data_IF_374769665897
#
_entry.id   IF_374769665897
#
_cell.length_a   1.000
_cell.length_b   1.000
_cell.length_c   1.000
_cell.angle_alpha   90.00
_cell.angle_beta   90.00
_cell.angle_gamma   90.00
#
_symmetry.space_group_name_H-M   'P 1'
#
loop_
_entity.id
_entity.type
_entity.pdbx_description
1 polymer ?
#
# COMPACT_ATOMS: atom_id res chain seq x y z
N UNK A 1 -9.95 53.81 45.83
CA UNK A 1 -9.86 54.71 44.42
C UNK A 1 -8.57 54.64 43.99
N UNK A 2 -7.58 54.85 44.72
CA UNK A 2 -5.87 54.17 43.98
C UNK A 2 -5.87 52.81 43.76
N UNK A 3 -5.99 52.08 44.74
CA UNK A 3 -6.39 50.25 44.25
C UNK A 3 -7.11 49.77 43.38
N UNK A 4 -8.18 50.36 43.08
CA UNK A 4 -9.34 50.02 42.06
C UNK A 4 -8.74 49.94 40.45
N UNK A 5 -7.80 51.37 40.56
CA UNK A 5 -7.07 51.68 39.67
C UNK A 5 -5.61 50.67 38.95
N UNK A 6 -5.09 50.16 40.58
CA UNK A 6 -3.84 49.65 40.17
C UNK A 6 -4.46 47.55 39.69
N UNK A 7 -5.53 47.47 40.23
CA UNK A 7 -6.30 46.45 39.70
C UNK A 7 -6.64 46.30 38.38
N UNK A 8 -7.15 47.44 37.76
CA UNK A 8 -7.32 47.70 36.47
C UNK A 8 -6.63 47.33 35.54
N UNK A 9 -5.20 48.75 36.02
CA UNK A 9 -4.16 48.04 34.94
C UNK A 9 -3.41 46.96 35.10
N UNK A 10 -3.44 46.36 36.43
CA UNK A 10 -2.96 44.78 36.38
C UNK A 10 -3.85 43.72 35.11
N UNK A 11 -4.83 43.83 35.56
CA UNK A 11 -5.89 42.97 34.65
C UNK A 11 -5.14 43.41 33.03
N UNK A 12 -5.57 44.34 32.79
CA UNK A 12 -5.19 44.84 31.14
C UNK A 12 -3.94 44.37 30.57
N UNK A 13 -2.66 44.54 31.93
CA UNK A 13 -1.47 43.96 31.41
C UNK A 13 -1.45 42.45 31.31
N UNK A 14 -2.70 41.99 32.46
CA UNK A 14 -2.27 40.08 32.28
C UNK A 14 -3.01 39.82 30.65
N UNK A 15 -3.93 40.69 30.44
CA UNK A 15 -4.82 40.42 29.65
C UNK A 15 -4.21 40.34 28.34
N UNK A 16 -3.55 41.77 27.79
CA UNK A 16 -2.49 41.69 27.07
C UNK A 16 -1.40 40.89 26.88
N UNK A 17 -0.96 40.69 27.94
CA UNK A 17 0.26 39.19 27.96
C UNK A 17 -0.49 38.19 27.67
N UNK A 18 -1.55 37.70 28.31
CA UNK A 18 -2.37 36.39 27.10
C UNK A 18 -2.49 36.82 26.03
N UNK A 19 -3.10 37.70 25.41
CA UNK A 19 -3.29 38.04 23.82
C UNK A 19 -1.90 37.42 23.19
N UNK A 20 -1.01 38.22 23.59
CA UNK A 20 0.47 37.63 22.95
C UNK A 20 0.46 36.75 22.79
N UNK A 21 0.79 35.91 24.06
CA UNK A 21 1.01 34.31 24.18
C UNK A 21 -0.34 33.37 23.03
N UNK A 22 -1.27 33.83 23.08
CA UNK A 22 -2.49 33.45 22.21
C UNK A 22 -1.61 33.23 20.65
N UNK A 23 -1.30 35.04 20.31
CA UNK A 23 -1.06 34.84 18.65
C UNK A 23 0.36 34.20 18.50
N UNK A 24 1.20 33.95 19.60
CA UNK A 24 2.29 33.30 19.04
C UNK A 24 1.70 31.94 19.06
N UNK A 25 1.14 31.23 19.98
CA UNK A 25 0.74 29.94 20.04
C UNK A 25 0.15 29.44 18.68
N UNK A 26 -0.95 30.02 18.62
CA UNK A 26 -1.37 30.72 16.87
C UNK A 26 -0.61 30.12 16.22
N UNK A 27 0.45 31.69 15.51
CA UNK A 27 1.42 31.53 14.52
C UNK A 27 2.40 30.21 15.16
N UNK A 28 2.87 29.44 16.07
CA UNK A 28 3.45 28.46 15.89
C UNK A 28 2.34 27.09 15.31
N UNK A 29 1.08 27.12 15.57
CA UNK A 29 0.33 26.26 14.84
C UNK A 29 0.53 26.21 13.75
N UNK A 30 0.55 27.37 13.01
CA UNK A 30 0.32 27.06 11.56
C UNK A 30 1.36 26.91 10.82
N UNK A 31 2.81 27.23 11.22
CA UNK A 31 3.89 26.72 10.83
C UNK A 31 4.31 24.72 11.19
N UNK A 32 3.89 24.78 12.52
CA UNK A 32 4.04 23.12 12.42
C UNK A 32 2.86 22.51 11.57
N UNK A 33 1.59 23.10 11.19
CA UNK A 33 0.72 22.13 10.19
C UNK A 33 1.48 22.28 8.68
N UNK A 34 2.37 23.08 8.48
CA UNK A 34 3.36 23.11 7.12
C UNK A 34 4.31 22.66 7.20
N UNK A 35 4.88 21.78 8.27
CA UNK A 35 6.11 21.06 8.68
C UNK A 35 5.29 19.70 8.62
N UNK A 36 4.21 19.40 9.10
CA UNK A 36 3.52 18.23 9.03
C UNK A 36 3.03 18.07 7.75
N UNK A 37 2.37 18.58 7.23
CA UNK A 37 1.97 19.05 5.46
C UNK A 37 3.48 18.21 4.62
N UNK A 38 4.62 18.73 5.04
CA UNK A 38 5.94 18.58 4.20
C UNK A 38 6.13 17.06 4.31
N UNK A 39 6.11 16.81 5.77
CA UNK A 39 6.69 15.76 6.67
C UNK A 39 5.65 14.51 5.77
N UNK A 40 4.31 14.84 5.77
CA UNK A 40 3.50 13.29 4.81
C UNK A 40 3.59 13.61 3.76
N UNK A 41 3.95 14.84 2.17
CA UNK A 41 4.14 14.65 1.18
C UNK A 41 5.79 13.71 1.04
N UNK A 42 6.49 13.83 1.75
CA UNK A 42 7.61 13.34 1.72
C UNK A 42 7.38 12.26 2.17
N UNK A 43 7.03 11.46 3.02
CA UNK A 43 6.45 10.00 3.25
C UNK A 43 5.63 9.60 2.04
N UNK A 44 4.63 10.12 1.55
CA UNK A 44 4.29 9.84 0.21
C UNK A 44 5.09 9.61 -0.85
N UNK A 45 6.17 10.05 -1.11
CA UNK A 45 7.11 10.53 -2.39
C UNK A 45 8.16 9.10 -1.79
N UNK A 46 8.76 8.81 -0.86
CA UNK A 46 9.68 7.87 -0.45
C UNK A 46 8.61 6.29 -0.35
N UNK A 47 7.37 6.38 0.16
CA UNK A 47 6.74 5.14 0.00
C UNK A 47 6.42 4.72 -1.59
N UNK A 48 6.08 5.61 -2.58
CA UNK A 48 5.98 5.33 -4.09
C UNK A 48 7.31 5.29 -4.43
N UNK A 49 8.35 5.65 -4.25
CA UNK A 49 9.54 5.28 -4.95
C UNK A 49 10.06 4.18 -4.02
N UNK A 50 10.15 3.66 -2.85
CA UNK A 50 10.00 2.24 -2.07
C UNK A 50 9.28 0.98 -3.16
N UNK A 51 8.19 1.35 -3.24
CA UNK A 51 7.16 0.81 -4.38
C UNK A 51 7.89 0.28 -5.66
N UNK A 52 7.71 1.46 -6.35
CA UNK A 52 8.94 1.19 -7.15
C UNK A 52 9.71 0.69 -7.94
N UNK A 53 10.74 1.05 -7.06
CA UNK A 53 11.87 -0.02 -6.63
C UNK A 53 11.69 -1.14 -6.71
N UNK A 54 10.59 -1.93 -5.32
CA UNK A 54 10.21 -3.27 -5.29
C UNK A 54 9.60 -3.65 -6.99
N UNK A 55 8.78 -3.17 -7.55
CA UNK A 55 8.26 -3.57 -8.83
C UNK A 55 9.58 -3.84 -9.74
N UNK A 56 10.31 -2.81 -9.62
CA UNK A 56 11.28 -3.01 -10.76
C UNK A 56 12.17 -3.79 -10.43
N UNK A 57 12.59 -4.39 -8.84
CA UNK A 57 13.65 -5.22 -8.86
C UNK A 57 12.85 -6.62 -9.14
N UNK A 58 11.74 -6.90 -8.98
CA UNK A 58 10.99 -8.13 -8.98
C UNK A 58 10.89 -8.22 -10.39
N UNK A 59 10.79 -7.04 -11.81
CA UNK A 59 11.10 -7.71 -12.76
C UNK A 59 12.28 -7.94 -13.38
N UNK A 60 13.45 -7.38 -12.68
CA UNK A 60 14.73 -7.39 -13.05
C UNK A 60 14.80 -9.19 -12.76
N UNK A 61 14.64 -9.52 -11.66
CA UNK A 61 14.89 -10.68 -10.95
C UNK A 61 14.66 -11.97 -11.99
N UNK A 62 12.90 -11.62 -12.62
CA UNK A 62 12.61 -12.31 -13.82
C UNK A 62 13.70 -12.37 -14.93
N UNK A 63 14.69 -11.72 -15.01
CA UNK A 63 15.47 -11.52 -16.37
C UNK A 63 16.83 -11.94 -15.71
N UNK A 64 17.72 -11.74 -14.67
CA UNK A 64 18.53 -12.03 -14.48
C UNK A 64 19.01 -13.06 -13.58
N UNK A 65 18.01 -13.62 -12.56
CA UNK A 65 17.88 -14.60 -11.80
C UNK A 65 17.50 -15.99 -13.02
N UNK A 66 18.56 -16.98 -13.18
CA UNK A 66 18.41 -17.84 -13.50
C UNK A 66 17.40 -19.42 -13.07
N UNK A 67 17.34 -19.24 -12.56
CA UNK A 67 16.27 -20.51 -12.00
C UNK A 67 14.81 -19.43 -11.99
N UNK A 68 14.73 -18.02 -11.16
CA UNK A 68 13.23 -17.62 -11.94
C UNK A 68 12.98 -17.24 -13.04
N UNK A 69 13.87 -17.20 -14.03
CA UNK A 69 13.63 -16.75 -15.58
C UNK A 69 13.46 -18.40 -16.00
N UNK A 70 13.91 -19.57 -15.59
CA UNK A 70 13.78 -20.84 -16.06
C UNK A 70 12.10 -21.26 -15.96
N UNK A 71 11.86 -21.01 -14.94
CA UNK A 71 10.55 -21.00 -13.55
C UNK A 71 9.58 -20.23 -14.63
N UNK A 72 9.41 -19.09 -15.29
CA UNK A 72 8.15 -18.08 -15.27
C UNK A 72 8.47 -18.04 -16.94
N UNK A 73 9.12 -19.03 -17.35
CA UNK A 73 9.04 -19.48 -18.82
C UNK A 73 7.84 -20.73 -19.28
N UNK A 74 7.59 -21.24 -18.05
CA UNK A 74 6.70 -22.45 -17.40
C UNK A 74 5.60 -22.07 -17.26
N UNK A 75 5.16 -20.67 -16.88
CA UNK A 75 3.88 -19.69 -16.41
C UNK A 75 2.80 -20.65 -17.26
N UNK A 76 2.69 -20.72 -18.30
CA UNK A 76 1.88 -21.25 -19.37
C UNK A 76 1.22 -22.31 -19.21
N UNK A 77 2.28 -23.65 -18.33
CA UNK A 77 1.78 -24.72 -17.69
C UNK A 77 1.21 -24.84 -16.77
N UNK A 78 0.64 -26.11 -16.50
CA UNK A 78 -0.38 -26.92 -15.74
C UNK A 78 0.65 -26.54 -14.40
N UNK A 79 0.19 -25.82 -13.13
CA UNK A 79 1.51 -25.69 -11.58
C UNK A 79 1.19 -27.14 -11.78
N UNK A 80 0.18 -27.81 -11.50
CA UNK A 80 0.84 -29.26 -10.82
C UNK A 80 2.03 -30.46 -11.83
N UNK A 81 1.74 -29.72 -12.98
CA UNK A 81 2.74 -30.93 -14.04
C UNK A 81 4.15 -30.14 -13.94
N UNK A 82 4.34 -28.90 -13.28
CA UNK A 82 5.79 -28.60 -12.71
C UNK A 82 7.12 -29.72 -11.98
N UNK A 83 7.91 -29.36 -12.26
CA UNK A 83 9.03 -29.22 -11.41
C UNK A 83 9.15 -29.07 -9.79
N UNK A 84 9.67 -29.82 -8.96
CA UNK A 84 9.58 -29.43 -7.75
C UNK A 84 10.36 -28.08 -7.36
N UNK A 85 11.29 -28.09 -8.22
CA UNK A 85 12.28 -26.78 -8.48
C UNK A 85 11.49 -25.42 -8.49
N UNK A 86 10.86 -25.86 -9.60
CA UNK A 86 10.11 -24.73 -10.47
C UNK A 86 8.78 -24.34 -9.56
N UNK A 87 8.74 -25.31 -9.04
CA UNK A 87 7.18 -24.84 -8.22
C UNK A 87 7.86 -23.85 -6.89
N UNK A 88 8.51 -24.52 -6.49
CA UNK A 88 9.17 -23.73 -5.07
C UNK A 88 9.75 -22.18 -5.31
N UNK A 89 10.10 -21.92 -6.26
CA UNK A 89 10.59 -20.89 -7.46
C UNK A 89 9.44 -20.01 -7.28
N UNK A 90 8.29 -20.24 -8.59
CA UNK A 90 7.12 -19.77 -8.54
C UNK A 90 6.77 -19.11 -7.24
N UNK A 91 6.27 -20.15 -6.45
CA UNK A 91 5.20 -19.81 -5.36
C UNK A 91 5.91 -18.86 -4.17
N UNK A 92 7.09 -18.63 -4.24
CA UNK A 92 8.10 -17.83 -3.70
C UNK A 92 7.71 -16.52 -4.39
N UNK A 93 8.33 -16.52 -5.64
CA UNK A 93 7.59 -14.87 -6.31
C UNK A 93 5.99 -14.94 -6.63
N UNK A 94 4.90 -15.34 -6.21
CA UNK A 94 3.53 -15.03 -6.39
C UNK A 94 3.44 -14.62 -4.85
N UNK A 95 3.50 -15.26 -3.85
CA UNK A 95 3.45 -15.23 -2.22
C UNK A 95 4.25 -13.74 -2.35
N UNK A 96 5.45 -13.57 -3.00
CA UNK A 96 6.30 -12.11 -2.28
C UNK A 96 5.47 -11.14 -2.98
N UNK A 97 4.81 -11.60 -4.37
CA UNK A 97 3.99 -10.57 -4.84
C UNK A 97 2.44 -10.09 -4.28
N UNK A 98 1.98 -11.00 -3.68
CA UNK A 98 0.31 -11.19 -3.27
C UNK A 98 0.62 -10.05 -1.95
N UNK A 99 1.99 -10.34 -1.01
CA UNK A 99 1.51 -10.18 0.14
C UNK A 99 2.28 -8.74 0.32
N UNK A 100 3.27 -8.35 -0.90
CA UNK A 100 3.45 -6.82 -1.01
C UNK A 100 2.22 -5.91 -1.45
N UNK A 101 1.31 -6.68 -2.65
CA UNK A 101 0.13 -5.72 -2.72
C UNK A 101 -0.78 -5.64 -1.64
N UNK A 102 -0.93 -7.05 -0.83
CA UNK A 102 -1.62 -6.83 0.49
C UNK A 102 -0.97 -5.83 1.59
N UNK A 103 0.03 -5.86 1.79
CA UNK A 103 1.01 -4.57 2.20
C UNK A 103 0.30 -2.98 1.32
N UNK A 104 0.78 -2.81 0.58
CA UNK A 104 0.40 -1.50 -0.22
C UNK A 104 -0.82 -1.54 -0.15
N UNK A 105 -1.52 -1.98 -0.06
CA UNK A 105 -3.50 -1.77 0.26
C UNK A 105 -3.43 -1.17 1.67
N UNK A 106 -3.00 -2.33 2.85
CA UNK A 106 -3.14 -1.79 4.09
C UNK A 106 -2.89 -0.30 4.04
N UNK A 107 -1.41 0.12 3.35
CA UNK A 107 -0.91 1.48 3.52
C UNK A 107 -1.69 2.39 2.81
N UNK A 108 -3.07 2.03 2.05
CA UNK A 108 -4.05 3.10 1.84
C UNK A 108 -3.01 3.99 0.25
N UNK A 109 -2.21 3.04 0.00
CA UNK A 109 -1.40 3.85 -1.30
C UNK A 109 -2.34 4.31 -2.13
N UNK A 110 -1.91 5.59 -2.70
CA UNK A 110 -2.82 5.79 -3.90
C UNK A 110 -4.40 5.62 -3.32
N UNK A 111 -4.28 5.81 -2.30
CA UNK A 111 -6.14 6.25 -2.07
C UNK A 111 -7.13 5.09 -2.29
N UNK A 112 -6.23 3.88 -2.18
CA UNK A 112 -6.67 2.18 -2.86
C UNK A 112 -7.19 2.19 -4.13
N UNK A 113 -6.45 3.08 -5.31
CA UNK A 113 -7.08 3.25 -6.51
C UNK A 113 -7.08 1.92 -7.13
N UNK A 114 -8.46 1.40 -7.66
CA UNK A 114 -8.99 0.12 -8.15
C UNK A 114 -8.52 -0.02 -9.44
N UNK A 115 -8.11 0.80 -10.52
CA UNK A 115 -7.31 0.49 -11.76
C UNK A 115 -5.68 0.03 -11.13
N UNK A 116 -5.19 0.88 -10.74
CA UNK A 116 -3.82 0.18 -10.11
C UNK A 116 -3.93 -1.00 -9.58
N UNK A 117 -4.65 -1.14 -8.68
CA UNK A 117 -4.57 -2.90 -7.89
C UNK A 117 -5.00 -3.94 -9.42
N UNK A 118 -5.80 -3.35 -9.69
CA UNK A 118 -6.21 -3.89 -10.96
C UNK A 118 -5.54 -4.47 -11.67
N UNK A 119 -4.78 -3.99 -12.55
CA UNK A 119 -3.25 -3.70 -13.58
C UNK A 119 -2.29 -4.78 -13.00
N UNK A 120 -2.07 -4.67 -11.84
CA UNK A 120 -0.99 -5.57 -10.89
C UNK A 120 -1.22 -6.77 -10.85
N UNK A 121 -2.77 -6.87 -10.04
CA UNK A 121 -3.70 -8.07 -9.96
C UNK A 121 -3.50 -9.14 -11.43
N UNK A 122 -4.06 -8.55 -12.31
CA UNK A 122 -4.04 -8.57 -14.32
C UNK A 122 -2.32 -9.14 -14.43
N UNK A 123 -0.93 -8.73 -13.82
CA UNK A 123 0.08 -8.83 -14.41
C UNK A 123 0.51 -10.52 -13.58
N UNK A 124 -0.18 -10.93 -12.43
CA UNK A 124 -0.12 -12.02 -11.54
C UNK A 124 -1.31 -13.51 -12.43
N UNK A 125 -2.82 -12.64 -12.76
CA UNK A 125 -3.40 -13.66 -13.37
C UNK A 125 -3.21 -13.92 -15.04
N UNK A 126 -2.34 -13.29 -15.54
CA UNK A 126 -1.87 -13.44 -16.93
C UNK A 126 -1.40 -14.68 -17.65
N UNK A 127 -1.42 -15.19 -16.05
CA UNK A 127 -0.60 -17.21 -17.04
C UNK A 127 -1.36 -18.23 -16.08
N UNK A 128 -1.31 -19.60 -16.91
CA UNK A 128 -1.85 -20.58 -16.05
C UNK A 128 -1.49 -20.52 -14.80
N UNK A 129 -0.43 -20.64 -14.26
CA UNK A 129 0.57 -21.00 -13.10
C UNK A 129 0.23 -19.94 -12.15
N UNK A 130 -0.10 -18.88 -12.61
CA UNK A 130 -0.58 -17.43 -11.69
C UNK A 130 -2.10 -18.18 -11.25
N UNK A 131 -3.08 -18.05 -12.09
CA UNK A 131 -4.38 -18.40 -12.08
C UNK A 131 -4.82 -19.59 -10.57
N UNK A 132 -3.95 -20.49 -10.87
CA UNK A 132 -3.72 -21.49 -10.06
C UNK A 132 -3.37 -21.41 -8.69
N UNK A 133 -2.22 -20.77 -8.85
CA UNK A 133 -1.95 -20.36 -7.36
C UNK A 133 -2.66 -19.36 -7.07
N UNK A 134 -3.00 -18.73 -7.58
CA UNK A 134 -4.50 -17.54 -7.09
C UNK A 134 -5.54 -18.66 -6.28
N UNK A 135 -6.13 -19.23 -6.77
CA UNK A 135 -7.19 -20.14 -6.43
C UNK A 135 -6.35 -21.31 -4.85
N UNK A 136 -5.46 -21.54 -5.22
CA UNK A 136 -4.69 -22.59 -3.95
C UNK A 136 -4.01 -21.77 -3.29
N UNK A 137 -3.72 -20.32 -3.00
CA UNK A 137 -2.83 -19.86 -2.13
C UNK A 137 -3.16 -18.47 -2.19
N UNK A 138 -2.83 -17.18 -3.74
CA UNK A 138 -3.25 -16.06 -3.48
C UNK A 138 -4.18 -15.18 -2.93
N UNK A 139 -5.35 -16.11 -2.99
CA UNK A 139 -7.03 -15.31 -2.24
C UNK A 139 -7.09 -15.64 -1.19
N UNK A 140 -6.41 -16.37 -0.66
CA UNK A 140 -6.10 -16.56 1.35
C UNK A 140 -5.45 -15.33 1.96
N UNK A 141 -3.57 -15.42 1.22
CA UNK A 141 -3.15 -14.01 1.46
C UNK A 141 -3.55 -12.62 1.15
N UNK A 142 -4.55 -12.77 0.35
CA UNK A 142 -5.39 -11.25 0.06
C UNK A 142 -6.71 -11.37 1.18
N UNK A 143 -7.25 -11.99 2.15
CA UNK A 143 -8.23 -12.28 2.52
C UNK A 143 -8.34 -12.01 4.17
N UNK A 144 -7.21 -11.55 4.91
CA UNK A 144 -6.82 -12.92 6.21
C UNK A 144 -7.71 -10.99 7.41
N UNK A 145 -8.13 -10.34 6.52
CA UNK A 145 -8.79 -9.29 7.67
C UNK A 145 -9.96 -8.73 6.48
N UNK A 146 -10.97 -7.84 7.40
CA UNK A 146 -11.82 -7.05 6.58
C UNK A 146 -11.40 -6.37 5.92
N UNK A 147 -9.88 -5.14 6.05
CA UNK A 147 -9.72 -4.14 5.38
C UNK A 147 -9.22 -4.36 4.08
N UNK A 148 -9.15 -6.00 3.59
CA UNK A 148 -8.82 -6.41 2.47
C UNK A 148 -9.95 -6.96 2.08
N UNK A 149 -11.33 -6.92 2.16
CA UNK A 149 -12.33 -7.58 1.71
C UNK A 149 -12.42 -6.77 -0.17
N UNK A 150 -12.11 -5.66 -0.21
CA UNK A 150 -11.88 -4.60 -1.36
C UNK A 150 -10.93 -5.05 -2.16
N UNK A 151 -9.69 -5.75 -1.91
CA UNK A 151 -8.73 -5.99 -2.87
C UNK A 151 -9.07 -7.50 -3.38
N UNK A 152 -9.34 -8.05 -2.27
CA UNK A 152 -9.62 -9.94 -2.71
C UNK A 152 -11.17 -9.43 -4.08
N UNK A 153 -11.86 -8.76 -3.16
CA UNK A 153 -13.17 -8.95 -4.30
C UNK A 153 -12.52 -8.37 -6.07
N UNK A 154 -11.79 -7.12 -5.82
CA UNK A 154 -10.70 -6.70 -6.91
C UNK A 154 -10.38 -8.00 -7.42
N UNK A 155 -9.74 -9.18 -6.74
CA UNK A 155 -8.66 -9.80 -7.68
C UNK A 155 -9.66 -11.21 -8.17
N UNK A 156 -10.72 -11.03 -7.45
CA UNK A 156 -11.89 -12.05 -7.59
C UNK A 156 -12.40 -11.74 -9.22
N UNK A 157 -12.58 -11.06 -9.30
CA UNK A 157 -12.80 -9.94 -10.60
C UNK A 157 -12.45 -10.21 -11.61
N UNK A 158 -10.98 -9.49 -11.21
CA UNK A 158 -9.94 -9.92 -12.40
C UNK A 158 -9.73 -11.04 -13.16
N UNK A 159 -9.62 -12.40 -11.76
CA UNK A 159 -9.85 -13.51 -12.05
C UNK A 159 -11.24 -14.02 -12.99
N UNK A 160 -12.06 -13.58 -12.61
CA UNK A 160 -13.11 -14.10 -13.12
C UNK A 160 -13.40 -13.65 -14.86
N UNK A 161 -12.86 -12.55 -15.12
CA UNK A 161 -12.85 -12.16 -16.42
C UNK A 161 -11.72 -12.74 -17.12
N UNK A 162 -10.64 -13.47 -16.79
CA UNK A 162 -9.57 -14.48 -17.19
C UNK A 162 -10.32 -16.13 -17.49
N UNK A 163 -10.59 -16.17 -16.12
CA UNK A 163 -11.25 -18.08 -16.26
C UNK A 163 -12.74 -17.94 -16.98
N UNK A 164 -13.52 -17.33 -16.94
CA UNK A 164 -14.77 -17.40 -17.98
C UNK A 164 -16.07 -17.44 -16.85
N UNK A 165 -15.63 -18.15 -15.55
CA UNK A 165 -16.33 -18.72 -14.58
C UNK A 165 -15.94 -18.02 -13.44
N UNK A 166 -16.83 -17.81 -12.16
CA UNK A 166 -17.14 -17.51 -11.15
C UNK A 166 -15.65 -17.88 -10.58
N UNK A 167 -15.70 -17.36 -9.41
CA UNK A 167 -14.69 -17.85 -8.01
C UNK A 167 -15.61 -18.60 -6.97
N UNK A 168 -15.66 -20.10 -6.95
CA UNK A 168 -16.28 -20.88 -5.72
C UNK A 168 -16.25 -20.29 -4.56
N UNK A 169 -17.41 -19.91 -3.58
CA UNK A 169 -16.94 -19.19 -2.54
C UNK A 169 -16.55 -20.08 -1.18
#
# INVERSE_FOLDING_TARGET
MDTEIVVSVAQIMTAAATLIVAVFLAGQLVLQRKVLTRAHNDAEIELSLSSNAFWKDISVLKVLSEPLRKAYLKRDQDFHSLSKEDTDVLTEYYEQMYSFLNMEWRLGRLDRNPVYYSLRINQLLDSNVGRQYYEERGRIILSATEDYVGLRSLADSVYENHAGAPVLV
#
